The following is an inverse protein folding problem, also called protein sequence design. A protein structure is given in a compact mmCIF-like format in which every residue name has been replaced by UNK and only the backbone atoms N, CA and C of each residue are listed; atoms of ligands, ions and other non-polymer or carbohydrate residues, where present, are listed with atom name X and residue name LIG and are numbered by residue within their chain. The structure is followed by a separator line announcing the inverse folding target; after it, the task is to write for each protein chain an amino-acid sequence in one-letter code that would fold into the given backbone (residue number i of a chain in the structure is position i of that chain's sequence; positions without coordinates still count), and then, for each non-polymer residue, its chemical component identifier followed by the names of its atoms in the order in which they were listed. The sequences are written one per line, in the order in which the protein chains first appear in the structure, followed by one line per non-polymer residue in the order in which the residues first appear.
data_IF_030744185535
#
_entry.id   IF_030744185535
#
_cell.length_a   1.000
_cell.length_b   1.000
_cell.length_c   1.000
_cell.angle_alpha   90.00
_cell.angle_beta   90.00
_cell.angle_gamma   90.00
#
_symmetry.space_group_name_H-M   'P 1'
#
loop_
_entity.id
_entity.type
_entity.pdbx_description
1 polymer ?
#
# COMPACT_ATOMS: atom_id res chain seq x y z
N UNK A 1 22.63 9.78 -1.18
CA UNK A 1 20.99 8.92 -1.37
C UNK A 1 21.23 7.68 -0.53
N UNK A 2 20.89 7.00 0.47
CA UNK A 2 21.06 5.34 0.42
C UNK A 2 19.26 5.31 0.72
N UNK A 3 18.89 3.82 0.00
CA UNK A 3 17.33 3.56 -0.19
C UNK A 3 17.37 1.59 0.26
N UNK A 4 17.48 1.67 0.73
CA UNK A 4 16.97 0.23 1.01
C UNK A 4 15.77 -0.54 0.98
N UNK A 5 15.65 -1.88 0.49
CA UNK A 5 14.51 -2.35 -0.06
C UNK A 5 14.50 -3.63 1.39
N UNK A 6 13.65 -3.71 2.22
CA UNK A 6 13.19 -4.41 3.33
C UNK A 6 11.97 -5.39 2.97
N UNK A 7 12.29 -6.52 3.67
CA UNK A 7 11.07 -7.47 3.66
C UNK A 7 10.92 -8.09 5.28
N UNK A 8 9.85 -7.70 5.53
CA UNK A 8 8.83 -8.00 7.51
C UNK A 8 7.99 -9.17 6.66
N UNK A 9 8.19 -9.81 5.40
CA UNK A 9 7.30 -11.06 5.61
C UNK A 9 6.25 -10.94 6.34
N UNK A 10 5.44 -11.24 7.08
CA UNK A 10 4.06 -11.50 7.79
C UNK A 10 4.01 -10.92 8.89
N UNK A 11 4.10 -9.72 9.57
CA UNK A 11 4.07 -8.70 10.49
C UNK A 11 2.65 -8.07 10.98
N UNK A 12 2.67 -8.24 12.49
CA UNK A 12 1.72 -7.64 13.24
C UNK A 12 1.61 -6.22 12.80
N UNK A 13 0.60 -5.67 12.47
CA UNK A 13 -0.14 -4.08 11.64
C UNK A 13 0.75 -3.09 13.02
N UNK A 14 0.41 -3.54 13.87
CA UNK A 14 0.86 -2.22 15.49
C UNK A 14 2.29 -2.30 14.90
N UNK A 15 3.32 -3.83 14.97
CA UNK A 15 4.30 -3.41 15.29
C UNK A 15 4.90 -2.40 13.91
N UNK A 16 4.02 -3.25 12.86
CA UNK A 16 4.62 -2.52 11.05
C UNK A 16 4.45 -1.01 11.46
N UNK A 17 3.26 -0.69 12.16
CA UNK A 17 3.12 0.88 12.28
C UNK A 17 4.08 1.64 13.10
N UNK A 18 4.67 0.59 14.39
CA UNK A 18 5.54 1.60 15.67
C UNK A 18 6.80 1.48 14.72
N UNK A 19 7.40 0.96 13.75
CA UNK A 19 8.40 0.71 12.73
C UNK A 19 8.56 1.73 11.86
N UNK A 20 7.83 2.24 10.99
CA UNK A 20 7.25 3.37 10.83
C UNK A 20 7.48 4.60 10.75
N UNK A 21 6.33 5.09 12.13
CA UNK A 21 6.62 5.29 12.65
C UNK A 21 7.95 6.22 13.97
N UNK A 22 8.65 5.14 14.07
CA UNK A 22 9.59 5.34 14.36
C UNK A 22 11.34 6.08 13.17
N UNK A 23 11.03 5.23 11.99
CA UNK A 23 11.99 5.60 11.19
C UNK A 23 11.24 7.02 10.27
N UNK A 24 9.98 7.16 10.02
CA UNK A 24 9.68 8.68 9.72
C UNK A 24 10.00 9.59 10.89
N UNK A 25 10.00 9.80 12.06
CA UNK A 25 10.10 10.61 13.14
C UNK A 25 11.89 11.34 12.84
N UNK A 26 12.70 9.61 12.80
CA UNK A 26 14.09 9.86 12.99
C UNK A 26 14.70 10.73 11.27
N UNK A 27 13.80 10.25 10.51
CA UNK A 27 14.00 11.57 9.12
C UNK A 27 14.07 12.87 9.00
N UNK A 28 12.49 13.24 9.83
CA UNK A 28 11.94 14.04 10.04
C UNK A 28 13.11 15.06 10.81
N UNK A 29 13.41 14.72 11.93
CA UNK A 29 14.61 14.92 12.96
C UNK A 29 16.02 15.37 12.13
N UNK A 30 15.94 14.26 11.60
CA UNK A 30 17.76 14.30 10.99
C UNK A 30 18.03 15.68 10.53
N UNK A 31 16.39 15.52 9.34
CA UNK A 31 16.72 16.80 8.38
C UNK A 31 17.21 17.99 8.92
N UNK A 32 16.20 18.11 9.85
CA UNK A 32 16.01 19.74 10.66
C UNK A 32 17.46 19.56 11.79
N UNK A 33 17.92 18.62 11.72
CA UNK A 33 19.30 18.90 12.38
C UNK A 33 20.66 18.78 11.22
N UNK A 34 20.51 18.38 10.16
CA UNK A 34 21.52 18.34 9.35
C UNK A 34 22.19 16.96 9.06
N UNK A 35 21.44 15.95 10.03
CA UNK A 35 22.13 14.47 10.45
C UNK A 35 21.83 13.82 8.97
N UNK A 36 22.61 12.99 8.88
CA UNK A 36 22.43 11.48 7.95
C UNK A 36 20.97 10.86 8.32
N UNK A 37 20.36 10.33 7.11
CA UNK A 37 19.50 9.04 7.39
C UNK A 37 19.62 8.37 6.38
N UNK A 38 18.34 7.40 6.28
CA UNK A 38 18.72 6.32 5.07
C UNK A 38 16.92 6.53 4.76
N UNK A 39 16.53 6.38 3.55
CA UNK A 39 14.92 5.83 3.13
C UNK A 39 15.00 4.28 3.43
N UNK A 40 13.86 3.74 3.00
CA UNK A 40 13.40 2.63 3.30
C UNK A 40 12.20 2.30 2.67
N UNK A 41 12.34 1.19 1.57
CA UNK A 41 10.85 0.50 1.19
C UNK A 41 11.00 -0.81 1.85
N UNK A 42 9.30 -1.02 2.75
CA UNK A 42 9.37 -2.19 3.15
C UNK A 42 8.22 -2.66 2.56
N UNK A 43 8.13 -4.07 2.55
CA UNK A 43 7.39 -4.46 1.99
C UNK A 43 6.30 -5.90 3.18
N UNK A 44 5.53 -6.32 2.92
CA UNK A 44 4.80 -6.91 3.95
C UNK A 44 3.73 -7.76 3.52
N UNK A 45 3.40 -8.53 4.53
CA UNK A 45 1.63 -9.13 4.79
C UNK A 45 1.78 -8.94 6.35
N UNK A 46 0.24 -8.46 6.39
CA UNK A 46 -0.75 -8.23 7.87
C UNK A 46 -1.56 -9.48 7.78
N UNK A 47 -1.53 -9.77 9.15
CA UNK A 47 -2.86 -10.80 9.41
C UNK A 47 -3.95 -9.67 9.41
N UNK A 48 -5.24 -10.48 9.56
CA UNK A 48 -6.62 -10.07 9.32
C UNK A 48 -6.41 -8.44 10.01
N UNK A 49 -6.72 -6.97 9.28
CA UNK A 49 -6.79 -6.23 10.08
C UNK A 49 -7.76 -4.72 9.25
N UNK A 50 -8.11 -4.17 9.71
CA UNK A 50 -9.22 -2.88 9.25
C UNK A 50 -8.09 -1.77 10.12
N UNK A 51 -8.44 -0.87 8.69
CA UNK A 51 -7.42 0.18 9.14
C UNK A 51 -8.17 1.99 8.76
N UNK A 52 -8.73 2.32 9.14
CA UNK A 52 -9.66 3.95 9.20
C UNK A 52 -8.71 4.73 9.27
N UNK A 53 -8.81 5.30 8.31
CA UNK A 53 -7.70 6.84 8.16
C UNK A 53 -8.45 8.00 8.38
N UNK A 54 -8.38 8.89 7.80
CA UNK A 54 -8.18 10.61 8.78
C UNK A 54 -9.67 11.09 7.90
N UNK A 55 -10.04 10.60 6.66
CA UNK A 55 -11.49 10.84 5.83
C UNK A 55 -12.73 9.73 6.44
N UNK A 56 -11.93 8.72 7.61
CA UNK A 56 -12.69 7.70 7.28
C UNK A 56 -13.61 7.96 8.58
N UNK A 57 -15.23 7.08 8.21
CA UNK A 57 -16.17 6.84 9.43
C UNK A 57 -16.54 5.77 10.07
N UNK A 58 -16.58 5.72 11.24
CA UNK A 58 -17.21 4.51 12.02
C UNK A 58 -17.73 3.47 11.52
N UNK A 59 -18.91 4.52 11.03
CA UNK A 59 -20.05 3.93 10.41
C UNK A 59 -19.42 2.85 8.72
N UNK A 60 -18.30 3.18 8.40
CA UNK A 60 -18.13 2.36 7.25
C UNK A 60 -17.75 1.29 8.18
N UNK A 61 -17.09 0.67 9.40
CA UNK A 61 -17.06 -0.87 9.99
C UNK A 61 -18.58 -1.24 9.63
N UNK A 62 -19.23 -2.13 9.52
CA UNK A 62 -20.40 -2.89 9.01
C UNK A 62 -20.19 -3.51 10.64
N UNK A 63 -19.27 -4.47 11.05
CA UNK A 63 -19.10 -4.86 11.94
C UNK A 63 -19.16 -4.65 13.29
N UNK A 64 -19.28 -5.17 14.76
CA UNK A 64 -18.92 -4.74 16.19
C UNK A 64 -17.85 -5.74 16.26
N UNK A 65 -17.01 -5.15 17.54
CA UNK A 65 -16.06 -5.58 17.68
C UNK A 65 -15.67 -6.95 18.61
N UNK A 66 -17.37 -7.78 18.95
CA UNK A 66 -17.34 -9.16 19.02
C UNK A 66 -17.20 -10.01 17.54
N UNK A 67 -17.63 -9.37 16.64
CA UNK A 67 -17.48 -9.98 15.16
C UNK A 67 -16.25 -9.98 14.56
N UNK A 68 -15.43 -8.71 14.79
CA UNK A 68 -14.26 -8.72 14.29
C UNK A 68 -13.45 -10.22 15.16
N UNK A 69 -13.33 -10.38 16.77
CA UNK A 69 -13.17 -10.89 17.09
C UNK A 69 -13.19 -12.26 16.60
N UNK A 70 -14.41 -12.70 16.07
CA UNK A 70 -14.84 -13.95 15.62
C UNK A 70 -14.06 -13.99 14.05
N UNK A 71 -13.66 -13.40 13.51
CA UNK A 71 -13.05 -13.28 12.22
C UNK A 71 -11.59 -13.10 12.83
N UNK A 72 -10.53 -13.17 13.72
CA UNK A 72 -9.41 -12.61 14.13
C UNK A 72 -8.66 -11.58 13.40
N UNK A 73 -9.43 -10.76 13.15
CA UNK A 73 -9.70 -9.44 12.90
C UNK A 73 -9.72 -8.11 13.85
N UNK A 74 -8.72 -7.40 13.76
CA UNK A 74 -8.79 -6.09 14.20
C UNK A 74 -9.17 -4.72 13.31
N UNK A 75 -9.20 -3.86 14.43
CA UNK A 75 -9.48 -2.46 14.00
C UNK A 75 -8.78 -1.03 14.21
N UNK A 76 -7.75 -0.37 13.47
CA UNK A 76 -7.07 0.29 14.06
C UNK A 76 -7.68 1.36 12.96
N UNK A 77 -7.13 2.96 14.12
CA UNK A 77 -8.23 4.31 13.59
C UNK A 77 -6.22 4.50 13.45
N UNK A 78 -6.17 5.30 12.05
CA UNK A 78 -4.68 5.91 12.06
C UNK A 78 -4.42 7.00 11.24
N UNK A 79 -3.29 7.54 11.09
CA UNK A 79 -3.26 9.08 10.73
C UNK A 79 -2.67 8.99 8.78
N UNK A 80 -3.06 7.89 8.17
CA UNK A 80 -2.83 7.81 6.91
C UNK A 80 -3.70 8.72 6.05
N UNK A 81 -3.71 9.26 4.82
CA UNK A 81 -5.13 9.41 4.17
C UNK A 81 -5.71 8.67 3.76
N UNK A 82 -7.22 8.89 3.06
CA UNK A 82 -8.23 8.22 3.11
C UNK A 82 -9.21 7.70 4.07
N UNK A 83 -10.07 6.55 3.61
CA UNK A 83 -11.16 5.69 4.50
C UNK A 83 -10.79 5.15 4.94
N UNK A 84 -11.63 3.65 5.37
CA UNK A 84 -11.58 1.92 5.99
C UNK A 84 -10.87 1.78 4.18
N UNK A 85 -9.62 0.78 4.89
CA UNK A 85 -9.28 -0.26 4.24
C UNK A 85 -9.15 -1.69 5.05
N UNK A 86 -8.83 -3.05 4.29
CA UNK A 86 -8.15 -3.99 4.79
C UNK A 86 -7.17 -4.32 4.45
N UNK A 87 -6.67 -5.13 5.30
CA UNK A 87 -5.26 -5.76 4.98
C UNK A 87 -5.30 -7.22 5.31
N UNK A 88 -4.98 -8.07 5.05
CA UNK A 88 -4.67 -10.09 5.34
C UNK A 88 -3.66 -10.26 4.75
N UNK A 89 -3.75 -11.56 4.70
CA UNK A 89 -2.76 -12.64 4.14
C UNK A 89 -3.15 -12.77 2.57
N UNK A 90 -1.98 -12.76 1.75
CA UNK A 90 -2.26 -12.47 0.23
C UNK A 90 -2.32 -11.55 -0.38
N UNK A 91 -2.04 -10.36 0.93
CA UNK A 91 -1.95 -8.79 0.02
C UNK A 91 -0.48 -8.51 0.36
N UNK A 92 -0.14 -7.94 -1.09
CA UNK A 92 1.37 -7.44 -0.66
C UNK A 92 1.34 -5.81 -0.11
N UNK A 93 1.44 -5.63 0.66
CA UNK A 93 1.74 -4.49 1.43
C UNK A 93 2.77 -3.60 1.46
N UNK A 94 3.23 -1.73 0.29
CA UNK A 94 4.25 -1.82 0.54
C UNK A 94 4.45 -0.38 0.98
N UNK A 95 5.37 0.09 2.11
CA UNK A 95 4.94 1.27 2.71
C UNK A 95 7.00 1.88 2.53
N UNK A 96 6.68 2.75 1.53
CA UNK A 96 7.68 3.50 0.87
C UNK A 96 8.40 4.99 2.13
N UNK A 97 9.42 4.53 2.76
CA UNK A 97 9.35 6.14 3.95
C UNK A 97 10.66 6.46 3.51
N UNK A 98 10.24 8.07 2.62
CA UNK A 98 11.51 8.68 1.99
C UNK A 98 11.04 9.75 2.11
N UNK A 99 11.96 10.57 2.31
CA UNK A 99 12.17 11.96 2.28
C UNK A 99 12.02 12.45 0.41
N UNK A 100 10.81 13.04 -0.09
CA UNK A 100 10.45 13.31 -1.17
C UNK A 100 11.67 14.51 -1.89
N UNK A 101 12.20 15.16 -1.00
CA UNK A 101 12.65 16.19 -1.40
C UNK A 101 14.45 16.05 -2.22
N UNK A 102 14.98 14.39 -1.70
CA UNK A 102 15.99 14.00 -2.44
C UNK A 102 15.50 13.34 -4.01
N UNK A 103 14.00 13.54 -4.36
CA UNK A 103 13.32 12.72 -5.38
C UNK A 103 13.11 13.55 -6.56
N UNK A 104 13.14 14.83 -5.39
CA UNK A 104 12.82 15.74 -6.42
C UNK A 104 11.06 16.13 -6.32
N UNK A 105 10.18 14.98 -5.96
CA UNK A 105 9.32 14.71 -5.92
C UNK A 105 8.25 15.55 -4.76
N UNK A 106 7.04 16.14 -5.69
CA UNK A 106 5.52 16.23 -4.74
C UNK A 106 5.12 15.34 -4.30
N UNK A 107 4.29 15.66 -3.57
CA UNK A 107 3.02 14.02 -2.77
C UNK A 107 2.35 13.64 -4.02
N UNK A 108 1.98 14.17 -4.80
CA UNK A 108 1.02 14.07 -5.93
C UNK A 108 1.39 12.85 -6.84
N UNK A 109 2.47 13.26 -7.26
CA UNK A 109 3.72 12.76 -8.48
C UNK A 109 4.32 12.06 -7.71
N UNK A 110 4.72 11.70 -6.65
CA UNK A 110 4.66 10.32 -5.62
C UNK A 110 3.73 9.30 -6.10
N UNK A 111 2.55 10.12 -5.58
CA UNK A 111 1.70 8.55 -5.35
C UNK A 111 1.41 8.37 -6.78
N UNK A 112 1.24 9.53 -8.03
CA UNK A 112 1.11 8.76 -9.48
C UNK A 112 2.60 7.61 -9.56
N UNK A 113 3.75 7.80 -9.14
CA UNK A 113 4.67 6.58 -9.26
C UNK A 113 4.51 5.62 -8.60
N UNK A 114 3.68 5.61 -7.23
CA UNK A 114 2.86 4.13 -6.87
C UNK A 114 2.46 3.91 -7.63
N UNK A 115 0.93 4.20 -8.18
CA UNK A 115 -0.29 3.96 -9.01
C UNK A 115 1.17 3.17 -10.41
N UNK A 116 1.72 4.09 -10.73
CA UNK A 116 2.58 3.21 -11.90
C UNK A 116 3.22 2.40 -12.14
N UNK A 117 3.78 1.82 -10.71
CA UNK A 117 4.56 0.95 -10.44
C UNK A 117 3.47 -0.35 -10.34
N UNK A 118 2.53 -0.10 -9.60
CA UNK A 118 1.26 -1.52 -9.71
C UNK A 118 0.71 -1.79 -11.27
N UNK A 119 0.49 -0.48 -11.96
CA UNK A 119 0.59 -0.52 -13.26
C UNK A 119 0.64 -1.63 -13.80
N UNK A 120 1.92 -1.31 -14.12
CA UNK A 120 3.33 -2.20 -14.84
C UNK A 120 3.58 -3.52 -14.27
N UNK A 121 3.32 -3.29 -12.90
CA UNK A 121 3.48 -5.20 -12.48
C UNK A 121 2.20 -5.88 -13.03
N UNK A 122 0.79 -5.15 -12.56
CA UNK A 122 -0.48 -5.92 -13.39
C UNK A 122 0.04 -6.25 -14.95
N UNK A 123 0.68 -5.20 -15.61
CA UNK A 123 0.60 -5.71 -17.18
C UNK A 123 1.72 -6.74 -17.27
N UNK A 124 2.54 -7.07 -16.51
CA UNK A 124 3.42 -7.92 -16.60
C UNK A 124 2.42 -9.56 -16.55
N UNK A 125 1.32 -9.47 -15.48
CA UNK A 125 0.80 -10.88 -15.23
C UNK A 125 -0.48 -10.31 -16.64
N UNK A 126 -0.25 -9.66 -17.67
CA UNK A 126 -2.05 -9.75 -18.35
C UNK A 126 -2.82 -8.96 -18.04
N UNK A 127 -2.64 -8.63 -17.06
CA UNK A 127 -3.93 -7.65 -16.30
C UNK A 127 -3.76 -5.78 -16.89
N UNK A 128 -5.13 -5.68 -17.81
CA UNK A 128 -4.91 -4.04 -17.79
C UNK A 128 -5.36 -3.05 -16.94
N UNK A 129 -4.32 -2.82 -16.22
CA UNK A 129 -5.22 -1.66 -14.96
C UNK A 129 -4.52 -0.38 -15.13
N UNK A 130 -5.41 0.28 -14.63
CA UNK A 130 -5.17 1.66 -14.50
C UNK A 130 -5.52 2.92 -13.55
N UNK A 131 -5.35 4.22 -13.87
CA UNK A 131 -6.40 5.44 -12.67
C UNK A 131 -7.46 5.49 -13.10
N UNK A 132 -8.07 5.93 -12.00
CA UNK A 132 -9.50 6.66 -11.76
C UNK A 132 -9.44 7.85 -11.22
N UNK A 133 -9.86 8.60 -12.34
CA UNK A 133 -9.77 10.08 -12.11
C UNK A 133 -10.65 10.19 -10.69
N UNK A 134 -10.10 11.04 -10.01
CA UNK A 134 -10.57 11.21 -8.28
C UNK A 134 -10.44 10.13 -7.41
N UNK A 135 -9.78 9.35 -7.74
CA UNK A 135 -10.23 8.25 -7.06
C UNK A 135 -8.71 6.94 -7.12
N UNK A 136 -7.51 7.38 -6.15
CA UNK A 136 -6.46 7.45 -5.60
C UNK A 136 -6.44 5.85 -5.76
N UNK A 137 -5.65 5.21 -6.33
CA UNK A 137 -5.69 3.77 -6.79
C UNK A 137 -5.14 3.45 -7.80
N UNK A 138 -5.04 1.61 -7.78
CA UNK A 138 -5.15 0.98 -9.34
C UNK A 138 -6.13 0.00 -9.40
N UNK A 139 -6.78 0.38 -10.54
CA UNK A 139 -8.24 -0.07 -10.64
C UNK A 139 -8.15 -0.97 -12.27
N UNK A 140 -9.33 -1.94 -12.45
CA UNK A 140 -9.24 -3.02 -13.52
C UNK A 140 -10.45 -2.29 -14.06
N UNK A 141 -10.94 -1.64 -15.66
CA UNK A 141 -12.20 -1.20 -16.01
C UNK A 141 -12.65 -0.11 -15.82
N UNK A 142 -11.65 1.07 -15.08
CA UNK A 142 -12.11 2.17 -14.02
C UNK A 142 -13.32 2.93 -14.49
N UNK A 143 -13.32 3.47 -16.12
CA UNK A 143 -14.59 3.75 -16.82
C UNK A 143 -15.81 3.04 -17.14
N UNK A 144 -15.68 1.79 -16.23
CA UNK A 144 -17.29 1.12 -17.02
C UNK A 144 -17.85 0.86 -15.39
N UNK A 145 -19.43 0.26 -15.42
CA UNK A 145 -19.13 -0.29 -14.70
C UNK A 145 -19.49 -1.16 -13.48
N UNK A 146 -18.23 -2.10 -14.22
CA UNK A 146 -17.35 -2.88 -13.37
C UNK A 146 -16.17 -2.98 -13.01
N UNK A 147 -16.38 -1.10 -12.78
CA UNK A 147 -14.59 -1.04 -12.06
C UNK A 147 -14.42 -1.68 -10.89
N UNK A 148 -13.06 -1.93 -10.38
CA UNK A 148 -12.76 -2.70 -9.56
C UNK A 148 -11.46 -2.30 -9.33
N UNK A 149 -11.41 -2.08 -7.64
CA UNK A 149 -9.92 -1.65 -7.43
C UNK A 149 -9.04 -3.11 -7.20
N UNK A 150 -7.60 -3.10 -7.88
CA UNK A 150 -7.04 -3.89 -7.83
C UNK A 150 -5.96 -3.38 -6.00
N UNK A 151 -5.63 -2.19 -6.32
CA UNK A 151 -4.82 -1.75 -5.00
C UNK A 151 -5.04 0.02 -4.57
N UNK A 152 -5.34 -0.35 -3.46
CA UNK A 152 -5.23 0.90 -2.28
C UNK A 152 -4.13 1.32 -2.36
N UNK A 153 -4.12 2.71 -2.20
CA UNK A 153 -3.23 3.60 -2.13
C UNK A 153 -3.48 4.90 -0.72
N UNK A 154 -2.79 4.87 0.46
CA UNK A 154 -3.20 6.05 1.50
C UNK A 154 -1.51 6.24 2.22
N UNK A 155 -1.51 7.76 2.02
CA UNK A 155 0.11 7.95 2.36
C UNK A 155 -0.18 8.84 3.44
N UNK A 156 0.50 9.30 4.26
CA UNK A 156 1.27 10.39 5.16
C UNK A 156 2.23 10.71 4.77
N UNK A 157 2.03 12.11 4.65
CA UNK A 157 3.61 13.30 4.28
C UNK A 157 3.59 14.04 5.53
N UNK A 158 5.00 14.61 5.81
CA UNK A 158 5.22 15.45 6.72
C UNK A 158 6.73 15.92 6.65
N UNK A 159 7.25 17.29 6.05
CA UNK A 159 8.61 17.97 5.72
C UNK A 159 9.07 17.26 5.05
N UNK A 160 7.98 16.48 3.69
CA UNK A 160 8.45 15.85 2.51
C UNK A 160 8.83 14.33 2.96
N UNK A 161 9.16 14.09 4.08
CA UNK A 161 8.56 12.44 4.51
C UNK A 161 7.39 12.10 4.36
N UNK A 162 7.02 10.53 3.92
CA UNK A 162 6.52 9.70 3.89
C UNK A 162 6.46 8.56 4.71
N UNK A 163 5.23 8.07 4.50
CA UNK A 163 5.10 6.68 5.98
C UNK A 163 3.57 5.95 5.32
N UNK A 164 3.25 5.16 4.92
CA UNK A 164 2.21 4.15 4.72
C UNK A 164 2.34 3.99 3.27
N UNK A 165 1.73 3.71 2.24
CA UNK A 165 2.14 3.48 1.02
C UNK A 165 0.66 2.38 0.23
N UNK A 166 0.68 1.71 -0.45
CA UNK A 166 0.01 0.84 -1.21
C UNK A 166 -0.31 -0.47 -0.47
N UNK A 167 -1.02 -0.76 -1.14
CA UNK A 167 -1.89 -2.19 -1.27
C UNK A 167 -2.16 -3.01 -1.87
N UNK A 168 -1.57 -4.04 -2.65
CA UNK A 168 -1.83 -4.44 -3.73
C UNK A 168 -2.57 -5.96 -3.36
N UNK A 169 -3.45 -6.22 -4.14
CA UNK A 169 -4.27 -7.74 -3.68
C UNK A 169 -4.00 -8.32 -4.84
N UNK A 170 -3.02 -9.25 -4.25
CA UNK A 170 -2.38 -10.75 -5.10
C UNK A 170 -3.32 -11.83 -4.73
N UNK A 171 -3.26 -11.99 -3.67
CA UNK A 171 -3.71 -14.10 -3.50
C UNK A 171 -4.87 -12.88 -2.17
N UNK A 172 -5.46 -11.94 -2.04
CA UNK A 172 -6.22 -11.80 -1.06
C UNK A 172 -7.61 -12.97 -1.31
N UNK A 173 -8.33 -12.62 0.21
CA UNK A 173 -9.45 -13.21 0.61
C UNK A 173 -10.66 -12.25 0.28
N UNK A 174 -10.74 -11.99 -0.90
CA UNK A 174 -12.04 -10.14 -1.26
C UNK A 174 -13.21 -10.72 -0.09
N UNK A 175 -13.48 -11.77 0.60
CA UNK A 175 -14.62 -11.69 1.39
C UNK A 175 -14.69 -10.85 2.60
N UNK A 176 -13.70 -10.59 2.85
CA UNK A 176 -13.13 -9.23 4.31
C UNK A 176 -13.50 -7.90 3.76
N UNK A 177 -13.48 -7.75 2.31
CA UNK A 177 -14.35 -5.96 1.77
C UNK A 177 -15.39 -6.01 1.98
N UNK A 178 -16.40 -7.02 2.21
CA UNK A 178 -17.85 -7.02 2.43
C UNK A 178 -17.74 -6.13 4.06
N UNK A 179 -17.22 -6.31 4.77
CA UNK A 179 -17.32 -6.02 6.04
C UNK A 179 -16.96 -4.18 6.00
N UNK A 180 -16.87 -3.82 4.93
CA UNK A 180 -16.26 -2.85 4.92
C UNK A 180 -17.49 -1.42 3.92
N UNK A 181 -17.88 -0.27 4.48
CA UNK A 181 -17.97 0.56 3.32
C UNK A 181 -17.08 1.30 3.30
N UNK A 182 -16.00 1.77 2.18
CA UNK A 182 -15.00 2.91 1.71
C UNK A 182 -16.15 3.98 1.12
N UNK A 183 -16.15 5.18 2.01
CA UNK A 183 -16.63 6.23 1.70
C UNK A 183 -16.55 6.69 -0.27
N UNK A 184 -17.36 6.65 -1.20
CA UNK A 184 -17.74 7.35 -2.28
C UNK A 184 -17.65 6.49 -3.05
N UNK A 185 -17.46 4.88 -2.91
CA UNK A 185 -17.17 3.59 -4.10
C UNK A 185 -18.07 2.37 -3.30
N UNK A 186 -19.82 2.85 -3.26
CA UNK A 186 -20.59 2.00 -2.80
C UNK A 186 -20.93 0.96 -4.28
N UNK A 187 -20.57 1.64 -5.22
CA UNK A 187 -21.16 1.40 -6.73
C UNK A 187 -19.86 0.53 -7.57
N UNK A 188 -18.60 0.51 -6.48
CA UNK A 188 -17.52 -0.61 -7.43
C UNK A 188 -17.08 -1.31 -6.66
N UNK A 189 -16.56 -2.40 -7.53
CA UNK A 189 -16.20 -4.05 -6.68
C UNK A 189 -14.12 -3.33 -6.17
N UNK A 190 -13.87 -4.53 -6.03
CA UNK A 190 -12.20 -5.15 -5.83
C UNK A 190 -12.20 -6.28 -6.17
N UNK A 191 -10.68 -6.27 -6.34
CA UNK A 191 -10.63 -7.78 -7.22
C UNK A 191 -8.93 -7.72 -6.74
N UNK A 192 -8.39 -8.81 -7.28
CA UNK A 192 -6.80 -9.84 -7.06
C UNK A 192 -6.36 -9.88 -8.21
N UNK A 193 -4.71 -10.20 -8.19
CA UNK A 193 -4.40 -10.87 -9.38
C UNK A 193 -4.90 -11.83 -9.49
N UNK A 194 -4.64 -13.06 -8.52
CA UNK A 194 -5.84 -14.33 -8.65
C UNK A 194 -7.00 -14.68 -9.26
N UNK A 195 -7.68 -13.60 -8.46
CA UNK A 195 -9.10 -13.22 -9.28
C UNK A 195 -9.58 -12.83 -11.01
N UNK A 196 -7.97 -12.42 -11.50
CA UNK A 196 -8.23 -12.15 -12.47
C UNK A 196 -7.64 -12.93 -13.53
N UNK A 197 -6.56 -13.70 -12.79
CA UNK A 197 -5.75 -14.98 -13.89
C UNK A 197 -6.28 -16.35 -13.57
N UNK A 198 -7.28 -16.56 -12.39
CA UNK A 198 -7.82 -17.38 -12.13
C UNK A 198 -6.81 -19.04 -11.56
N UNK A 199 -5.77 -18.28 -10.60
CA UNK A 199 -4.64 -19.06 -10.16
C UNK A 199 -3.97 -18.14 -9.19
N UNK A 200 -3.57 -19.05 -8.24
CA UNK A 200 -2.36 -18.41 -7.36
C UNK A 200 -1.67 -17.52 -8.12
N UNK A 201 -1.22 -16.37 -7.32
CA UNK A 201 0.32 -15.97 -7.89
C UNK A 201 1.42 -16.05 -6.64
N UNK A 202 2.63 -16.46 -7.02
CA UNK A 202 3.47 -16.55 -6.44
C UNK A 202 4.31 -15.46 -5.74
N UNK A 203 4.11 -14.62 -4.26
CA UNK A 203 4.09 -13.18 -3.76
C UNK A 203 5.40 -13.46 -3.84
N UNK A 204 6.48 -13.97 -4.09
CA UNK A 204 7.99 -13.20 -3.67
C UNK A 204 8.24 -12.87 -5.17
N UNK A 205 7.66 -13.65 -6.43
CA UNK A 205 7.48 -12.74 -7.47
C UNK A 205 7.32 -11.68 -7.88
N UNK A 206 5.76 -11.40 -7.34
CA UNK A 206 5.22 -9.85 -7.12
C UNK A 206 6.17 -8.87 -6.25
N UNK A 207 6.83 -9.07 -5.08
CA UNK A 207 7.56 -8.80 -4.55
C UNK A 207 8.67 -7.77 -5.56
N UNK A 208 9.57 -8.91 -6.37
CA UNK A 208 10.43 -8.64 -6.96
C UNK A 208 9.74 -7.73 -8.08
N UNK A 209 9.00 -7.99 -8.69
CA UNK A 209 8.76 -7.19 -9.69
C UNK A 209 8.06 -5.84 -9.41
N UNK A 210 7.59 -5.75 -8.15
CA UNK A 210 7.40 -4.16 -7.60
C UNK A 210 8.88 -3.62 -7.24
N UNK A 211 9.59 -4.59 -6.74
CA UNK A 211 10.72 -3.74 -6.57
C UNK A 211 11.22 -3.48 -8.08
N UNK A 212 11.66 -4.08 -8.71
CA UNK A 212 12.01 -3.80 -10.06
C UNK A 212 11.49 -2.46 -10.99
N UNK A 213 10.74 -2.34 -10.71
CA UNK A 213 9.65 -1.17 -10.88
C UNK A 213 9.14 -0.33 -9.98
N UNK A 214 9.22 -0.09 -8.43
CA UNK A 214 9.91 1.24 -7.64
C UNK A 214 11.32 1.50 -8.35
N UNK A 215 12.11 0.49 -8.73
CA UNK A 215 13.77 1.19 -8.72
C UNK A 215 13.56 1.95 -9.54
N UNK A 216 13.10 1.44 -11.05
CA UNK A 216 13.06 2.33 -12.40
C UNK A 216 12.51 3.67 -12.01
N UNK A 217 11.48 3.31 -11.29
CA UNK A 217 10.70 5.20 -11.22
C UNK A 217 11.14 6.10 -10.58
N UNK A 218 11.56 5.51 -9.40
CA UNK A 218 12.25 6.08 -8.18
C UNK A 218 13.69 6.05 -8.65
N UNK A 219 14.82 6.05 -9.67
CA UNK A 219 15.76 6.35 -10.28
C UNK A 219 17.15 5.45 -9.38
N UNK A 220 16.69 4.62 -8.48
CA UNK A 220 17.49 3.88 -7.08
C UNK A 220 18.31 3.08 -8.18
N UNK A 221 19.38 3.23 -7.72
CA UNK A 221 20.47 2.06 -8.20
C UNK A 221 20.36 0.29 -7.98
N UNK A 222 20.17 -0.10 -8.82
CA UNK A 222 19.93 -2.00 -8.69
C UNK A 222 20.70 -2.35 -7.68
N UNK A 223 20.16 -3.19 -6.79
CA UNK A 223 20.56 -4.05 -5.86
C UNK A 223 21.69 -4.98 -6.75
N UNK A 224 23.08 -4.66 -6.18
CA UNK A 224 24.07 -5.66 -6.79
C UNK A 224 23.59 -6.92 -6.10
N UNK A 225 23.43 -8.16 -6.67
CA UNK A 225 23.74 -9.30 -6.47
C UNK A 225 24.97 -9.16 -5.72
N UNK A 226 24.95 -9.80 -4.40
CA UNK A 226 26.22 -10.10 -3.83
C UNK A 226 26.81 -11.05 -3.38
N UNK A 227 27.99 -10.65 -4.61
CA UNK A 227 29.19 -12.54 -4.86
C UNK A 227 29.37 -13.03 -3.81
#
# INVERSE_FOLDING_TARGET
MKTFFIDWNLIPYAEAWQRQTEWFDNIVRAKVQGESYENRIVMCEHPHVYTLGRSGKENNMLLSDEQLKAIDATLYHIDRGGDITYHGPGQLVCYPILNLEEFQLGLKEYVHLLEEAVIRVCAFYGSEAGRLEKATGVWLEGDTPRARKICAIGVRSSHYVTMHGLALNVNTDLRYFSYIHPCGFIDKGVTSLRQELKHDVPMDEVKQRLEEELRKLFQLPVAKCGA
#
